data_IF_516912774997
#
_entry.id   IF_516912774997
#
_cell.length_a   1.000
_cell.length_b   1.000
_cell.length_c   1.000
_cell.angle_alpha   90.00
_cell.angle_beta   90.00
_cell.angle_gamma   90.00
#
_symmetry.space_group_name_H-M   'P 1'
#
loop_
_entity.id
_entity.type
_entity.pdbx_description
1 polymer ?
#
# COMPACT_ATOMS: atom_id res chain seq x y z
N UNK A 1 -8.77 24.40 -1.01
CA UNK A 1 -8.54 22.90 -1.61
C UNK A 1 -9.35 21.92 -0.71
N UNK A 2 -10.66 21.75 -0.41
CA UNK A 2 -11.63 21.21 0.73
C UNK A 2 -12.40 20.93 0.14
N UNK A 3 -12.95 19.74 0.36
CA UNK A 3 -14.28 18.99 0.03
C UNK A 3 -15.14 19.23 1.10
N UNK A 4 -14.83 19.23 1.97
CA UNK A 4 -15.79 19.49 3.34
C UNK A 4 -15.74 20.91 4.09
N UNK A 5 -15.40 22.01 3.33
CA UNK A 5 -15.26 23.13 3.66
C UNK A 5 -15.28 23.25 4.67
N UNK A 6 -13.82 22.87 5.56
CA UNK A 6 -13.19 22.65 6.85
C UNK A 6 -12.24 23.83 7.29
N UNK A 7 -12.04 24.59 5.73
CA UNK A 7 -10.94 25.46 6.34
C UNK A 7 -11.79 27.12 5.98
N UNK A 8 -11.52 27.89 6.15
CA UNK A 8 -11.94 29.39 5.84
C UNK A 8 -11.32 30.16 6.80
N UNK A 9 -11.28 31.43 6.63
CA UNK A 9 -10.44 32.55 7.17
C UNK A 9 -11.58 33.02 8.55
N UNK A 10 -10.66 33.27 9.84
CA UNK A 10 -11.25 33.59 11.09
C UNK A 10 -11.32 35.26 11.10
N UNK A 11 -11.77 36.32 12.02
CA UNK A 11 -12.28 37.56 12.21
C UNK A 11 -10.98 38.30 12.06
N UNK A 12 -9.55 37.63 12.18
CA UNK A 12 -7.87 38.53 11.69
C UNK A 12 -7.57 37.37 10.53
N UNK A 13 -8.18 37.41 9.92
CA UNK A 13 -7.73 36.66 8.46
C UNK A 13 -6.59 35.62 8.37
N UNK A 14 -6.83 35.08 9.66
CA UNK A 14 -5.80 33.82 10.28
C UNK A 14 -6.86 32.66 8.93
N UNK A 15 -5.99 31.63 8.48
CA UNK A 15 -6.76 30.55 8.34
C UNK A 15 -7.23 29.37 9.39
N UNK A 16 -8.31 28.90 9.34
CA UNK A 16 -8.53 27.92 10.24
C UNK A 16 -8.86 26.79 9.82
N UNK A 17 -8.88 25.60 10.60
CA UNK A 17 -9.55 24.02 10.31
C UNK A 17 -10.25 23.96 11.16
N UNK A 18 -11.69 23.78 10.79
CA UNK A 18 -12.85 23.42 11.89
C UNK A 18 -13.06 21.68 11.76
N UNK A 19 -12.24 20.94 12.67
CA UNK A 19 -12.33 20.03 12.61
C UNK A 19 -13.25 19.32 13.15
N UNK A 20 -14.21 19.32 13.48
CA UNK A 20 -15.58 18.87 13.42
C UNK A 20 -15.83 18.72 11.96
N UNK A 21 -15.63 19.49 11.12
CA UNK A 21 -16.11 18.74 9.55
C UNK A 21 -14.73 18.23 8.47
N UNK A 22 -13.42 18.15 9.51
CA UNK A 22 -12.09 17.52 8.57
C UNK A 22 -12.55 16.41 8.75
N UNK A 23 -11.87 15.66 7.73
CA UNK A 23 -12.35 14.13 7.23
C UNK A 23 -10.71 13.77 7.02
N UNK A 24 -9.42 14.49 7.80
CA UNK A 24 -8.25 14.34 7.81
C UNK A 24 -7.61 13.76 6.21
N UNK A 25 -8.15 14.24 5.28
CA UNK A 25 -7.52 13.65 3.79
C UNK A 25 -6.47 14.35 3.34
N UNK A 26 -5.93 15.35 4.13
CA UNK A 26 -4.24 15.71 3.72
C UNK A 26 -4.47 16.90 2.99
N UNK A 27 -5.38 16.91 2.01
CA UNK A 27 -5.24 18.37 0.35
C UNK A 27 -5.02 19.31 1.03
N UNK A 28 -5.43 19.56 2.16
CA UNK A 28 -4.26 21.27 2.53
C UNK A 28 -3.27 21.42 2.65
N UNK A 29 -2.89 20.31 3.21
CA UNK A 29 -0.98 20.28 3.56
C UNK A 29 -0.53 19.78 2.28
N UNK A 30 -0.81 18.97 1.40
CA UNK A 30 0.02 19.20 0.43
C UNK A 30 -0.44 20.27 -0.50
N UNK A 31 -1.37 21.41 -0.41
CA UNK A 31 -0.86 22.71 -1.50
C UNK A 31 -0.81 23.58 -0.61
N UNK A 32 0.12 24.02 0.25
CA UNK A 32 0.10 24.91 1.52
C UNK A 32 1.49 25.22 1.18
N UNK A 33 1.49 26.39 0.52
CA UNK A 33 2.97 26.70 0.02
C UNK A 33 3.68 27.40 1.19
N UNK A 34 3.32 27.92 2.39
CA UNK A 34 3.86 28.10 3.80
C UNK A 34 4.28 27.20 4.44
N UNK A 35 3.82 26.08 4.71
CA UNK A 35 4.01 24.40 5.00
C UNK A 35 3.04 25.19 6.53
N UNK A 36 2.13 25.92 6.84
CA UNK A 36 1.48 26.05 7.48
C UNK A 36 0.37 25.59 8.33
N UNK A 37 -0.35 24.69 7.36
CA UNK A 37 -1.11 23.32 7.03
C UNK A 37 -0.01 22.26 7.58
N UNK A 38 0.06 21.40 9.05
CA UNK A 38 0.37 20.24 8.98
C UNK A 38 -0.36 19.11 9.46
N UNK A 39 0.15 17.78 9.01
CA UNK A 39 -0.57 16.65 9.61
C UNK A 39 -0.52 16.78 11.33
N UNK A 40 -1.67 15.94 12.13
CA UNK A 40 -2.20 16.15 13.79
C UNK A 40 -1.19 15.33 13.88
N UNK A 41 -1.24 15.57 15.43
CA UNK A 41 -0.52 14.47 16.40
C UNK A 41 -1.02 13.27 16.01
N UNK A 42 -2.71 12.73 15.38
CA UNK A 42 -2.84 11.39 15.22
C UNK A 42 -2.99 10.96 14.08
N UNK A 43 -2.08 11.99 13.67
CA UNK A 43 -1.53 10.91 11.97
C UNK A 43 -1.08 9.81 12.81
N UNK A 44 -1.31 8.84 13.53
CA UNK A 44 -0.46 7.54 13.39
C UNK A 44 -0.36 6.86 12.26
N UNK A 45 0.84 5.90 11.79
CA UNK A 45 1.40 4.97 10.92
C UNK A 45 -0.16 4.40 10.63
N UNK A 46 -0.98 3.36 11.78
CA UNK A 46 -1.98 2.92 11.46
C UNK A 46 -3.68 4.11 10.58
N UNK A 47 -3.58 5.04 11.21
CA UNK A 47 -4.31 6.02 10.53
C UNK A 47 -4.64 6.01 9.61
N UNK A 48 -3.01 6.52 8.56
CA UNK A 48 -3.29 6.10 7.35
C UNK A 48 -3.63 4.98 6.85
N UNK A 49 -3.37 3.96 6.99
CA UNK A 49 -3.32 2.64 6.98
C UNK A 49 -5.01 2.42 6.52
N UNK A 50 -5.77 3.13 7.80
CA UNK A 50 -6.86 2.80 7.72
C UNK A 50 -7.51 3.56 6.83
N UNK A 51 -7.54 5.08 6.80
CA UNK A 51 -8.03 5.74 5.92
C UNK A 51 -7.66 5.39 4.14
N UNK A 52 -6.54 4.65 4.06
CA UNK A 52 -6.13 3.97 2.81
C UNK A 52 -7.89 2.89 2.60
N UNK A 53 -7.54 1.98 3.39
CA UNK A 53 -8.77 1.03 3.25
C UNK A 53 -10.22 1.50 3.42
N UNK A 54 -10.13 2.69 3.97
CA UNK A 54 -11.85 3.39 3.60
C UNK A 54 -12.12 3.50 2.50
N UNK A 55 -10.65 4.70 1.81
CA UNK A 55 -11.04 5.04 0.38
C UNK A 55 -11.53 4.19 -0.34
N UNK A 56 -10.34 3.03 -0.51
CA UNK A 56 -10.69 1.67 -1.62
C UNK A 56 -11.87 1.07 -1.67
N UNK A 57 -12.63 1.04 0.00
CA UNK A 57 -13.80 0.30 -0.05
C UNK A 57 -14.89 1.17 -0.53
N UNK A 58 -15.00 3.21 -0.76
CA UNK A 58 -15.84 3.70 -1.13
C UNK A 58 -15.31 3.49 -2.65
N UNK A 59 -14.15 3.16 -3.58
CA UNK A 59 -14.56 3.22 -4.74
C UNK A 59 -15.02 2.07 -5.36
N UNK A 60 -14.47 0.74 -4.72
CA UNK A 60 -15.12 -0.56 -4.81
C UNK A 60 -16.47 -1.02 -4.71
N UNK A 61 -17.43 -0.12 -3.94
CA UNK A 61 -18.72 -0.47 -3.09
C UNK A 61 -19.49 -0.41 -4.33
N UNK A 62 -20.16 -1.80 -4.60
CA UNK A 62 -21.50 -2.07 -5.80
C UNK A 62 -20.66 -1.87 -6.72
N UNK A 63 -19.15 -1.89 -7.06
CA UNK A 63 -18.93 -2.05 -8.63
C UNK A 63 -17.91 -3.79 -8.72
N UNK A 64 -18.14 -4.20 -9.40
CA UNK A 64 -17.08 -5.38 -10.06
C UNK A 64 -15.71 -5.10 -10.18
N UNK A 65 -14.93 -5.51 -9.95
CA UNK A 65 -13.31 -5.17 -9.60
C UNK A 65 -12.40 -6.74 -9.60
N UNK A 66 -11.14 -6.28 -10.42
CA UNK A 66 -10.54 -7.22 -10.44
C UNK A 66 -9.23 -7.04 -10.13
N UNK A 67 -8.18 -7.03 -9.66
CA UNK A 67 -6.69 -6.24 -9.09
C UNK A 67 -5.40 -7.34 -9.66
N UNK A 68 -4.79 -6.54 -9.93
CA UNK A 68 -3.35 -6.86 -10.50
C UNK A 68 -2.13 -6.44 -10.17
N UNK A 69 -1.10 -7.29 -9.20
CA UNK A 69 0.03 -6.76 -8.57
C UNK A 69 1.18 -7.35 -9.39
N UNK A 70 2.50 -6.17 -9.47
CA UNK A 70 3.50 -6.30 -10.41
C UNK A 70 4.35 -6.60 -9.20
N UNK A 71 4.96 -7.46 -8.51
CA UNK A 71 6.04 -7.52 -7.48
C UNK A 71 7.33 -7.54 -8.52
N UNK A 72 7.83 -6.24 -8.29
CA UNK A 72 9.32 -6.64 -9.37
C UNK A 72 9.71 -4.81 -8.61
N UNK A 73 11.18 -5.11 -8.81
CA UNK A 73 11.75 -4.16 -8.09
C UNK A 73 11.39 -3.49 -6.83
N UNK A 74 11.45 -4.61 -5.92
CA UNK A 74 11.17 -4.32 -4.41
C UNK A 74 11.34 -3.52 -3.28
N UNK A 75 11.62 -1.77 -3.21
CA UNK A 75 12.74 -1.09 -3.22
C UNK A 75 12.26 -0.89 -1.41
N UNK A 76 13.48 -0.91 -1.01
CA UNK A 76 13.24 -0.60 0.85
C UNK A 76 12.70 1.00 1.48
N UNK A 77 12.81 1.81 0.14
CA UNK A 77 11.62 3.12 0.64
C UNK A 77 11.23 3.47 -0.27
N UNK A 78 9.83 4.93 0.16
CA UNK A 78 8.99 5.21 -0.64
C UNK A 78 9.48 5.40 -2.21
N UNK A 79 8.64 4.26 -3.49
CA UNK A 79 9.09 5.37 -4.79
C UNK A 79 8.85 6.43 -4.99
N UNK A 80 8.23 7.11 -4.40
CA UNK A 80 8.17 8.35 -4.34
C UNK A 80 9.02 9.25 -4.30
N UNK A 81 10.46 9.08 -3.32
CA UNK A 81 11.16 9.73 -2.95
C UNK A 81 12.65 9.14 -4.48
N UNK A 82 13.39 10.19 -4.34
CA UNK A 82 14.22 10.41 -5.75
C UNK A 82 15.59 9.71 -5.44
N UNK A 83 15.76 9.32 -3.70
CA UNK A 83 17.16 8.39 -3.67
C UNK A 83 16.21 7.51 -3.53
N UNK A 84 16.50 6.14 -3.91
CA UNK A 84 15.75 4.83 -3.43
C UNK A 84 17.17 3.95 -3.76
N UNK A 85 17.18 2.90 -2.56
CA UNK A 85 18.51 1.69 -2.73
C UNK A 85 17.92 0.57 -3.26
N UNK A 86 18.93 -0.33 -3.96
CA UNK A 86 18.73 -1.38 -4.17
C UNK A 86 17.91 -2.06 -4.16
N UNK A 87 17.19 -3.08 -4.91
CA UNK A 87 15.65 -3.83 -4.39
C UNK A 87 16.53 -4.90 -3.42
N UNK A 88 15.48 -5.15 -2.36
CA UNK A 88 15.61 -6.30 -0.98
C UNK A 88 15.03 -7.58 -1.81
N UNK A 89 14.71 -7.89 -3.14
CA UNK A 89 14.18 -9.49 -3.08
C UNK A 89 14.56 -9.52 -4.50
N UNK A 90 14.74 -10.29 -5.65
CA UNK A 90 14.27 -10.45 -6.72
C UNK A 90 13.15 -9.97 -7.48
N UNK A 91 12.95 -9.58 -8.79
CA UNK A 91 11.41 -9.68 -9.11
C UNK A 91 10.77 -11.21 -9.19
N UNK A 92 9.32 -11.09 -8.57
CA UNK A 92 8.85 -12.21 -8.52
C UNK A 92 7.80 -12.44 -9.72
N UNK A 93 7.07 -11.48 -10.09
CA UNK A 93 6.35 -11.32 -11.46
C UNK A 93 4.95 -10.66 -11.00
N UNK A 94 3.96 -11.95 -11.32
CA UNK A 94 2.27 -11.00 -11.39
C UNK A 94 1.76 -12.01 -10.22
N UNK A 95 0.55 -11.46 -9.73
CA UNK A 95 -0.16 -11.80 -9.26
C UNK A 95 -1.82 -11.49 -9.02
N UNK A 96 -2.76 -12.03 -9.19
CA UNK A 96 -3.90 -11.24 -9.55
C UNK A 96 -4.87 -12.00 -8.35
N UNK A 97 -6.35 -11.13 -8.16
CA UNK A 97 -7.26 -11.79 -7.51
C UNK A 97 -8.45 -10.86 -7.64
N UNK A 98 -9.43 -11.43 -7.38
CA UNK A 98 -11.00 -10.40 -7.39
C UNK A 98 -10.91 -10.00 -5.57
N UNK A 99 -10.27 -10.17 -5.07
CA UNK A 99 -10.14 -10.36 -3.52
C UNK A 99 -9.04 -9.40 -3.33
N UNK A 100 -8.96 -7.55 -2.72
CA UNK A 100 -7.51 -7.17 -2.92
C UNK A 100 -6.80 -7.24 -1.46
N UNK A 101 -7.41 -7.06 -0.85
CA UNK A 101 -6.69 -7.53 0.48
C UNK A 101 -6.00 -9.07 0.39
N UNK A 102 -6.50 -9.69 -0.22
CA UNK A 102 -5.76 -11.16 0.01
C UNK A 102 -4.64 -11.21 -1.13
N UNK A 103 -4.86 -10.66 -2.20
CA UNK A 103 -3.95 -9.83 -3.07
C UNK A 103 -2.76 -9.17 -2.38
N UNK A 104 -2.82 -8.34 -1.70
CA UNK A 104 -1.62 -7.62 -0.81
C UNK A 104 -1.45 -8.25 -0.06
N UNK A 105 -2.00 -9.68 0.75
CA UNK A 105 -1.41 -10.42 1.97
C UNK A 105 -0.27 -11.44 1.00
N UNK A 106 -0.97 -11.78 -0.26
CA UNK A 106 -0.21 -12.59 -0.95
C UNK A 106 1.34 -12.14 -1.97
N UNK A 107 1.27 -11.13 -1.79
CA UNK A 107 2.21 -10.18 -2.53
C UNK A 107 3.28 -10.51 -1.25
N UNK A 108 2.68 -9.68 -0.04
CA UNK A 108 3.64 -9.71 0.96
C UNK A 108 4.16 -11.51 1.37
N UNK A 109 3.75 -12.55 1.48
CA UNK A 109 3.58 -13.50 1.45
C UNK A 109 4.86 -14.07 0.51
N UNK A 110 4.54 -13.43 -0.62
CA UNK A 110 5.97 -13.98 -1.74
C UNK A 110 7.39 -13.13 -1.48
N UNK A 111 6.83 -11.65 -0.91
CA UNK A 111 8.45 -11.49 -0.93
C UNK A 111 9.07 -11.93 0.28
N UNK A 112 8.29 -12.25 1.58
CA UNK A 112 8.47 -12.79 2.80
C UNK A 112 9.26 -14.14 2.88
N UNK A 113 8.63 -14.77 1.38
CA UNK A 113 9.55 -16.37 1.06
C UNK A 113 10.76 -16.40 0.25
N UNK A 114 10.81 -15.00 -0.36
CA UNK A 114 11.61 -14.91 -2.02
C UNK A 114 12.77 -14.77 -0.92
N UNK A 115 14.31 -15.39 -1.65
CA UNK A 115 15.32 -14.60 -1.44
C UNK A 115 16.01 -13.32 -1.20
N UNK A 116 16.36 -12.78 0.17
CA UNK A 116 16.94 -11.79 -0.42
C UNK A 116 18.27 -11.47 -1.23
N UNK A 117 18.78 -10.28 -1.98
CA UNK A 117 19.12 -9.73 -2.49
C UNK A 117 20.77 -9.05 -1.79
N UNK A 118 21.71 -9.92 -1.79
CA UNK A 118 23.00 -9.41 -1.32
C UNK A 118 23.26 -7.99 -1.34
N UNK A 119 24.04 -7.13 -0.49
CA UNK A 119 24.01 -6.08 -0.36
C UNK A 119 23.28 -5.17 -0.49
N UNK A 120 21.79 -5.56 -0.41
CA UNK A 120 20.39 -4.44 0.32
C UNK A 120 20.79 -4.51 1.66
N UNK A 121 19.87 -3.30 1.69
CA UNK A 121 19.54 -2.87 3.04
C UNK A 121 19.14 -4.14 4.23
N UNK A 122 18.61 -5.16 3.77
CA UNK A 122 18.73 -5.75 4.47
C UNK A 122 19.48 -7.28 5.31
N UNK A 123 20.48 -7.08 4.19
CA UNK A 123 22.19 -7.41 4.53
C UNK A 123 22.47 -6.51 5.44
N UNK A 124 22.59 -5.05 5.64
CA UNK A 124 23.25 -4.12 6.76
C UNK A 124 22.39 -4.25 7.71
N UNK A 125 21.31 -4.67 7.93
CA UNK A 125 20.30 -5.07 8.83
C UNK A 125 20.27 -6.58 9.68
N UNK A 126 20.96 -7.26 9.37
CA UNK A 126 21.28 -8.30 9.75
C UNK A 126 20.01 -9.23 10.11
N UNK A 127 19.46 -9.30 8.37
CA UNK A 127 17.89 -10.18 8.31
C UNK A 127 18.07 -11.38 8.33
N UNK A 128 17.45 -12.15 8.90
CA UNK A 128 17.54 -13.29 9.16
C UNK A 128 16.76 -14.43 8.56
N UNK A 129 16.68 -15.80 7.36
CA UNK A 129 15.18 -16.29 6.94
C UNK A 129 14.40 -16.76 7.75
N UNK A 130 12.79 -16.07 7.49
CA UNK A 130 11.83 -16.82 8.39
C UNK A 130 11.13 -15.66 8.83
N UNK A 131 11.79 -14.50 8.53
CA UNK A 131 11.57 -13.05 9.78
C UNK A 131 10.76 -12.11 8.29
N UNK A 132 9.97 -11.78 8.79
CA UNK A 132 9.24 -10.58 7.89
C UNK A 132 10.37 -9.49 7.30
N UNK A 133 10.18 -9.15 6.09
CA UNK A 133 11.65 -8.50 5.49
C UNK A 133 11.26 -6.90 5.87
N UNK A 134 9.61 -6.54 5.62
CA UNK A 134 9.39 -5.49 5.96
C UNK A 134 9.39 -4.52 7.01
N UNK A 135 8.88 -5.37 7.99
CA UNK A 135 9.52 -5.26 9.37
C UNK A 135 10.37 -4.43 9.64
N UNK A 136 11.90 -5.58 8.79
CA UNK A 136 12.99 -5.23 9.25
C UNK A 136 13.66 -4.02 8.59
N UNK A 137 13.06 -3.51 7.58
CA UNK A 137 13.07 -2.63 6.54
C UNK A 137 12.87 -1.00 7.48
N UNK A 138 12.04 -1.25 8.09
CA UNK A 138 11.13 0.24 9.21
C UNK A 138 10.61 -0.52 10.32
N UNK A 139 11.22 -0.35 10.78
CA UNK A 139 10.89 -1.10 12.23
C UNK A 139 9.66 -0.52 13.17
N UNK A 140 9.12 0.35 12.40
CA UNK A 140 8.13 1.71 13.38
C UNK A 140 6.67 1.24 12.45
N UNK A 141 6.85 0.43 11.30
CA UNK A 141 6.52 0.24 10.58
C UNK A 141 5.50 -1.24 10.66
N UNK A 142 4.24 -1.67 10.88
CA UNK A 142 3.47 -2.55 10.59
C UNK A 142 2.17 -2.47 9.39
N UNK A 143 2.86 -3.13 8.08
CA UNK A 143 1.86 -3.06 7.13
C UNK A 143 0.40 -4.51 7.21
N UNK A 144 0.28 -4.74 8.43
CA UNK A 144 -0.67 -5.81 9.20
C UNK A 144 -2.13 -4.77 9.44
N UNK A 145 -1.47 -3.80 10.45
CA UNK A 145 -2.53 -2.78 10.49
C UNK A 145 -3.77 -3.01 9.52
N UNK A 146 -3.53 -1.96 8.29
CA UNK A 146 -3.92 -1.70 6.83
C UNK A 146 -5.04 -3.37 6.41
N UNK A 147 -4.29 -4.41 6.87
CA UNK A 147 -5.29 -5.47 6.39
C UNK A 147 -6.18 -5.59 7.40
N UNK A 148 -5.72 -5.81 8.62
CA UNK A 148 -6.74 -6.16 9.41
C UNK A 148 -7.81 -5.53 9.80
N UNK A 149 -7.66 -3.83 9.41
CA UNK A 149 -8.53 -3.03 9.46
C UNK A 149 -9.75 -3.60 8.23
N UNK A 150 -8.81 -3.72 6.52
CA UNK A 150 -9.92 -3.81 5.82
C UNK A 150 -10.64 -4.95 5.46
N UNK A 151 -10.20 -5.93 6.14
CA UNK A 151 -11.09 -7.32 6.75
C UNK A 151 -12.19 -6.97 7.66
N UNK A 152 -11.82 -5.84 9.13
CA UNK A 152 -13.03 -5.38 9.66
C UNK A 152 -14.06 -4.87 8.83
N UNK A 153 -13.65 -3.63 7.69
CA UNK A 153 -14.65 -2.98 7.14
C UNK A 153 -15.24 -3.69 5.92
N UNK A 154 -15.01 -5.32 5.75
CA UNK A 154 -15.40 -6.06 4.66
C UNK A 154 -15.34 -5.61 3.37
N UNK A 155 -13.52 -5.45 3.14
CA UNK A 155 -12.99 -4.95 2.09
C UNK A 155 -12.57 -6.26 1.28
N UNK A 156 -12.39 -7.41 1.90
CA UNK A 156 -11.53 -8.71 1.63
C UNK A 156 -10.55 -9.32 2.81
N UNK A 157 -10.25 -10.16 2.79
CA UNK A 157 -9.87 -11.45 3.76
C UNK A 157 -8.51 -11.53 3.35
N UNK A 158 -8.12 -11.81 4.74
CA UNK A 158 -6.58 -11.88 5.01
C UNK A 158 -6.37 -12.94 5.29
N UNK A 159 -7.02 -14.61 4.88
CA UNK A 159 -6.47 -15.36 5.18
C UNK A 159 -5.45 -16.08 4.18
N UNK A 160 -4.69 -16.89 4.46
CA UNK A 160 -3.65 -17.94 3.89
C UNK A 160 -4.82 -18.14 2.73
N UNK A 161 -4.21 -17.71 1.51
CA UNK A 161 -4.85 -17.78 -0.14
C UNK A 161 -3.76 -18.99 -0.44
N UNK A 162 -4.88 -20.34 -1.02
CA UNK A 162 -3.66 -20.68 -2.34
C UNK A 162 -3.84 -20.26 -3.65
N UNK A 163 -2.12 -19.90 -3.79
CA UNK A 163 -1.12 -19.72 -5.44
C UNK A 163 -1.68 -20.36 -5.97
N UNK A 164 -2.37 -20.45 -6.97
CA UNK A 164 -2.83 -21.50 -8.01
C UNK A 164 -1.48 -20.64 -9.31
N UNK A 165 -0.76 -21.45 -9.40
CA UNK A 165 0.50 -20.50 -10.55
C UNK A 165 -0.64 -21.09 -12.03
N UNK A 166 -0.15 -19.23 -12.58
CA UNK A 166 -0.80 -18.95 -13.82
C UNK A 166 -0.11 -20.05 -14.58
N UNK A 167 -0.99 -20.89 -15.41
CA UNK A 167 -0.46 -22.09 -15.69
C UNK A 167 0.28 -21.25 -17.38
N UNK A 168 1.42 -21.65 -18.01
CA UNK A 168 2.14 -21.19 -18.88
C UNK A 168 1.26 -21.52 -19.98
N UNK A 169 0.36 -20.08 -20.62
CA UNK A 169 -0.58 -21.26 -22.31
C UNK A 169 0.05 -22.19 -23.33
N UNK A 170 -0.28 -22.96 -23.28
CA UNK A 170 0.72 -23.67 -24.02
C UNK A 170 -0.30 -24.32 -25.39
N UNK A 171 -0.76 -23.10 -25.79
CA UNK A 171 -1.68 -22.82 -27.00
C UNK A 171 -1.73 -22.21 -27.54
N UNK A 172 -0.33 -21.61 -28.41
CA UNK A 172 0.06 -21.34 -29.50
C UNK A 172 -0.54 -22.57 -30.72
N UNK A 173 -2.20 -22.32 -30.82
CA UNK A 173 -2.55 -23.16 -32.02
C UNK A 173 -1.57 -23.09 -33.35
N UNK A 174 -0.86 -24.54 -33.52
CA UNK A 174 -0.54 -24.52 -34.88
C UNK A 174 -2.20 -24.44 -35.99
N UNK A 175 -1.16 -22.99 -36.99
CA UNK A 175 -2.51 -23.27 -38.05
C UNK A 175 -2.21 -24.30 -38.75
N UNK A 176 -3.50 -25.37 -38.62
CA UNK A 176 -3.23 -26.43 -40.00
C UNK A 176 -3.24 -25.61 -41.52
N UNK A 177 -2.40 -26.03 -41.82
CA UNK A 177 -2.38 -25.75 -43.35
C UNK A 177 -3.45 -26.67 -44.16
N UNK A 178 -4.72 -26.04 -44.85
CA UNK A 178 -5.16 -26.46 -45.91
C UNK A 178 -5.45 -25.50 -46.82
#
# INVERSE_FOLDING_TARGET
NCSQVAIHFNESKKAEIDYQKCIGCGQCVAVCQYSAAVTGSDDSEGNVQEKIAEYTYAVLKNKPHFHISFIMNVSPYCDCWNYNDMAIVPDIGMAASFDPVALDRACVDLVNKAPMIKGSILEEKHFHPGEDKFTHVHIDTDWKIGLDYAEKIGLGTHRLMNLTPLAPSSKVGKSTSF
#
